data_IF_187641033274
#
_entry.id   IF_187641033274
#
_cell.length_a   1.000
_cell.length_b   1.000
_cell.length_c   1.000
_cell.angle_alpha   90.00
_cell.angle_beta   90.00
_cell.angle_gamma   90.00
#
_symmetry.space_group_name_H-M   'P 1'
#
loop_
_entity.id
_entity.type
_entity.pdbx_description
1 polymer ?
#
# COMPACT_ATOMS: atom_id res chain seq x y z
N UNK A 1 31.43 -19.62 -43.92
CA UNK A 1 31.63 -18.24 -43.35
C UNK A 1 30.40 -17.66 -41.90
N UNK A 2 30.56 -17.80 -40.82
CA UNK A 2 29.64 -17.94 -39.96
C UNK A 2 28.66 -16.34 -39.59
N UNK A 3 27.64 -16.23 -40.03
CA UNK A 3 26.97 -15.09 -39.63
C UNK A 3 27.21 -14.28 -38.29
N UNK A 4 27.41 -13.40 -38.26
CA UNK A 4 27.54 -12.61 -36.91
C UNK A 4 26.25 -12.29 -36.10
N UNK A 5 26.32 -12.93 -35.58
CA UNK A 5 24.95 -12.98 -34.68
C UNK A 5 25.06 -11.88 -33.49
N UNK A 6 24.48 -10.75 -33.84
CA UNK A 6 24.31 -9.68 -32.89
C UNK A 6 23.38 -10.18 -31.75
N UNK A 7 24.03 -10.58 -30.65
CA UNK A 7 23.57 -10.62 -29.23
C UNK A 7 22.45 -9.10 -28.52
N UNK A 8 21.67 -9.09 -29.20
CA UNK A 8 21.02 -8.24 -28.25
C UNK A 8 20.66 -8.67 -27.07
N UNK A 9 20.79 -8.40 -25.77
CA UNK A 9 20.17 -8.58 -23.96
C UNK A 9 18.54 -8.20 -24.24
N UNK A 10 18.08 -7.65 -25.17
CA UNK A 10 16.37 -7.79 -24.86
C UNK A 10 15.76 -6.91 -26.34
N UNK A 11 14.86 -6.92 -26.93
CA UNK A 11 13.63 -6.94 -27.63
C UNK A 11 13.02 -5.57 -27.17
N UNK A 12 13.27 -4.56 -26.63
CA UNK A 12 12.20 -3.52 -26.03
C UNK A 12 13.44 -2.73 -26.20
N UNK A 13 13.02 -1.50 -27.37
CA UNK A 13 13.55 -0.47 -27.22
C UNK A 13 12.70 0.39 -26.26
N UNK A 14 13.24 0.89 -25.05
CA UNK A 14 12.68 1.89 -24.53
C UNK A 14 11.78 3.12 -25.63
N UNK A 15 10.61 3.50 -25.94
CA UNK A 15 10.14 4.18 -26.78
C UNK A 15 10.66 5.60 -27.31
N UNK A 16 11.63 6.29 -26.44
CA UNK A 16 12.48 7.17 -26.82
C UNK A 16 14.09 6.90 -26.90
N UNK A 17 14.69 6.10 -26.54
CA UNK A 17 16.50 5.65 -27.37
C UNK A 17 16.31 5.56 -28.68
N UNK A 18 17.01 6.39 -29.35
CA UNK A 18 17.32 6.41 -30.37
C UNK A 18 18.56 4.51 -30.71
N UNK A 19 17.98 4.36 -31.79
CA UNK A 19 19.14 2.88 -32.32
C UNK A 19 20.53 2.81 -32.00
N UNK A 20 21.15 4.11 -32.05
CA UNK A 20 22.34 4.11 -31.61
C UNK A 20 23.22 4.24 -30.50
N UNK A 21 22.09 4.19 -29.85
CA UNK A 21 22.64 3.95 -28.17
C UNK A 21 22.57 3.22 -27.44
N UNK A 22 22.40 1.94 -28.42
CA UNK A 22 22.37 0.24 -28.08
C UNK A 22 23.33 0.00 -27.65
N UNK A 23 24.04 -0.66 -26.92
CA UNK A 23 25.41 -1.29 -26.53
C UNK A 23 25.24 -2.29 -27.66
N UNK A 24 25.88 -3.12 -28.74
CA UNK A 24 26.38 -3.78 -29.28
C UNK A 24 27.17 -5.04 -28.50
N UNK A 25 26.96 -6.33 -28.18
CA UNK A 25 27.77 -7.22 -27.73
C UNK A 25 27.77 -8.22 -28.78
N UNK A 26 29.38 -9.31 -28.75
CA UNK A 26 29.14 -10.14 -29.82
C UNK A 26 28.86 -11.20 -29.04
N UNK A 27 28.74 -11.54 -27.64
CA UNK A 27 28.90 -12.65 -26.69
C UNK A 27 27.48 -12.43 -26.03
N UNK A 28 27.01 -13.18 -26.09
CA UNK A 28 25.94 -13.47 -24.18
C UNK A 28 26.50 -13.26 -22.78
N UNK A 29 27.90 -13.56 -22.59
CA UNK A 29 28.30 -13.34 -21.44
C UNK A 29 28.97 -12.09 -21.84
N UNK A 30 29.42 -11.54 -22.76
CA UNK A 30 29.62 -10.00 -22.96
C UNK A 30 28.73 -8.71 -22.14
N UNK A 31 27.30 -9.26 -23.12
CA UNK A 31 25.89 -8.71 -22.76
C UNK A 31 25.78 -8.90 -20.95
N UNK A 32 25.63 -9.63 -20.74
CA UNK A 32 25.46 -10.14 -18.84
C UNK A 32 26.11 -9.79 -18.58
N UNK A 33 27.64 -9.50 -18.54
CA UNK A 33 28.68 -8.88 -17.60
C UNK A 33 28.20 -7.47 -17.82
N UNK A 34 27.86 -6.55 -19.17
CA UNK A 34 27.54 -5.24 -19.16
C UNK A 34 26.31 -5.47 -18.08
N UNK A 35 25.23 -5.79 -17.64
CA UNK A 35 23.90 -5.94 -17.48
C UNK A 35 24.58 -6.01 -16.02
N UNK A 36 25.19 -6.87 -15.62
CA UNK A 36 25.76 -6.87 -14.10
C UNK A 36 26.51 -5.57 -13.35
N UNK A 37 27.61 -5.26 -14.43
CA UNK A 37 28.44 -4.31 -13.86
C UNK A 37 27.39 -2.44 -14.59
N UNK A 38 26.80 -2.65 -15.08
CA UNK A 38 25.58 -1.10 -14.83
C UNK A 38 24.42 -1.11 -13.95
N UNK A 39 24.39 -2.35 -13.94
CA UNK A 39 23.28 -2.35 -12.72
C UNK A 39 22.20 -2.64 -13.27
N UNK A 40 21.89 -2.70 -14.27
CA UNK A 40 20.59 -2.84 -15.46
C UNK A 40 19.88 -3.70 -14.84
N UNK A 41 20.20 -5.22 -14.30
CA UNK A 41 19.41 -5.57 -13.26
C UNK A 41 18.25 -5.49 -12.06
N UNK A 42 19.15 -4.49 -11.91
CA UNK A 42 18.11 -3.38 -10.61
C UNK A 42 17.10 -2.99 -11.17
N UNK A 43 16.01 -3.14 -10.35
CA UNK A 43 14.49 -2.91 -10.67
C UNK A 43 14.24 -3.43 -11.56
N UNK A 44 14.75 -4.90 -12.10
CA UNK A 44 13.83 -5.32 -13.49
C UNK A 44 13.14 -6.57 -12.95
N UNK A 45 11.92 -6.84 -13.41
CA UNK A 45 11.45 -8.08 -13.40
C UNK A 45 11.25 -9.23 -15.06
N UNK A 46 11.90 -9.59 -14.28
CA UNK A 46 12.68 -10.93 -15.28
C UNK A 46 11.07 -11.32 -15.85
N UNK A 47 10.25 -11.90 -14.68
CA UNK A 47 9.13 -12.87 -15.53
C UNK A 47 7.81 -11.54 -16.37
N UNK A 48 7.88 -10.56 -15.62
CA UNK A 48 7.12 -8.87 -16.75
C UNK A 48 7.52 -8.83 -17.77
N UNK A 49 9.49 -8.98 -18.13
CA UNK A 49 9.89 -8.31 -18.80
C UNK A 49 9.83 -6.89 -18.38
N UNK A 50 9.62 -6.46 -17.58
CA UNK A 50 10.03 -4.75 -17.61
C UNK A 50 10.57 -4.52 -16.34
N UNK A 51 11.03 -3.06 -16.73
CA UNK A 51 12.27 -2.53 -15.92
C UNK A 51 11.69 -0.94 -15.33
N UNK A 52 11.70 -0.69 -14.02
CA UNK A 52 11.26 -0.01 -13.24
C UNK A 52 12.23 1.28 -13.08
N UNK A 53 11.66 2.13 -12.80
CA UNK A 53 12.57 3.53 -12.85
C UNK A 53 13.38 3.91 -11.21
N UNK A 54 12.60 3.08 -10.49
CA UNK A 54 13.28 3.15 -8.87
C UNK A 54 13.03 1.60 -8.24
N UNK A 55 13.63 1.45 -7.04
CA UNK A 55 13.05 0.17 -6.40
C UNK A 55 11.50 0.26 -5.86
N UNK A 56 11.27 1.60 -5.24
CA UNK A 56 10.39 1.49 -4.49
C UNK A 56 8.74 1.06 -5.89
N UNK A 57 8.76 1.51 -7.13
CA UNK A 57 7.84 1.11 -8.06
C UNK A 57 8.47 -0.22 -8.09
N UNK A 58 9.56 -1.12 -8.39
CA UNK A 58 9.48 -2.55 -8.56
C UNK A 58 9.55 -3.08 -7.57
N UNK A 59 9.29 -3.10 -6.23
CA UNK A 59 8.90 -3.40 -5.06
C UNK A 59 6.84 -3.15 -5.22
N UNK A 60 6.70 -2.16 -5.04
CA UNK A 60 5.09 -2.25 -5.54
C UNK A 60 4.51 -2.93 -7.28
N UNK A 61 5.51 -3.53 -8.14
CA UNK A 61 4.97 -4.43 -8.86
C UNK A 61 5.00 -5.76 -8.04
N UNK A 62 6.52 -5.70 -7.76
CA UNK A 62 6.36 -7.40 -6.97
C UNK A 62 5.00 -7.82 -6.27
N UNK A 63 4.54 -6.79 -5.38
CA UNK A 63 3.44 -6.82 -4.54
C UNK A 63 2.36 -6.63 -5.31
N UNK A 64 1.93 -6.93 -7.05
CA UNK A 64 0.65 -6.35 -7.54
C UNK A 64 0.41 -7.37 -8.00
N UNK A 65 -0.89 -7.46 -8.37
CA UNK A 65 -1.72 -8.77 -8.58
C UNK A 65 -0.65 -9.85 -10.06
N UNK A 66 -0.06 -8.98 -10.52
CA UNK A 66 0.41 -9.86 -11.28
C UNK A 66 1.71 -10.51 -10.71
N UNK A 67 2.39 -10.52 -9.79
CA UNK A 67 2.88 -11.39 -9.17
C UNK A 67 1.90 -12.60 -8.30
N UNK A 68 1.24 -11.53 -7.18
CA UNK A 68 0.69 -12.25 -5.90
C UNK A 68 -0.62 -12.88 -6.05
N UNK A 69 -1.30 -12.28 -7.14
CA UNK A 69 -2.72 -12.48 -7.10
C UNK A 69 -3.39 -11.89 -6.62
N UNK A 70 -4.97 -12.00 -6.47
CA UNK A 70 -5.51 -11.30 -5.14
C UNK A 70 -6.29 -12.37 -4.44
N UNK A 71 -5.47 -12.63 -3.35
CA UNK A 71 -5.80 -13.30 -2.50
C UNK A 71 -6.62 -12.96 -1.45
N UNK A 72 -7.07 -11.91 -0.83
CA UNK A 72 -7.90 -11.19 0.20
C UNK A 72 -9.06 -11.09 -0.56
N UNK A 73 -9.85 -11.95 -0.34
CA UNK A 73 -11.13 -11.53 -0.79
C UNK A 73 -11.84 -10.42 0.10
N UNK A 74 -12.89 -9.67 -0.33
CA UNK A 74 -13.84 -8.85 0.56
C UNK A 74 -14.95 -9.78 0.93
N UNK A 75 -15.28 -10.24 1.99
CA UNK A 75 -16.27 -10.88 2.65
C UNK A 75 -17.67 -10.89 2.10
N UNK A 76 -17.93 -9.30 1.75
CA UNK A 76 -19.24 -8.82 1.21
C UNK A 76 -19.24 -8.84 -0.42
N UNK A 77 -17.94 -7.70 -1.04
CA UNK A 77 -18.35 -7.52 -2.32
C UNK A 77 -17.95 -8.88 -3.19
N UNK A 78 -16.73 -9.76 -2.36
CA UNK A 78 -16.25 -10.65 -3.61
C UNK A 78 -15.28 -10.17 -4.15
N UNK A 79 -15.00 -8.91 -4.55
CA UNK A 79 -13.85 -8.03 -4.99
C UNK A 79 -12.22 -8.38 -4.22
N UNK A 80 -11.29 -8.99 -5.04
CA UNK A 80 -9.69 -9.51 -4.70
C UNK A 80 -9.03 -8.46 -4.23
N UNK A 81 -8.16 -8.36 -3.33
CA UNK A 81 -7.33 -7.50 -2.94
C UNK A 81 -5.76 -8.32 -3.15
N UNK A 82 -4.67 -7.44 -3.02
CA UNK A 82 -3.12 -7.59 -3.02
C UNK A 82 -3.07 -8.23 -1.39
N UNK A 83 -3.34 -7.10 -0.79
CA UNK A 83 -3.17 -6.93 0.44
C UNK A 83 -4.54 -6.86 1.67
N UNK A 84 -3.72 -6.94 2.52
CA UNK A 84 -5.05 -6.90 3.68
C UNK A 84 -4.87 -5.39 4.03
N UNK A 85 -3.88 -4.50 3.54
CA UNK A 85 -3.95 -3.15 3.72
C UNK A 85 -5.13 -2.73 3.16
N UNK A 86 -4.96 -3.02 1.79
CA UNK A 86 -6.11 -2.66 0.81
C UNK A 86 -7.33 -3.31 0.55
N UNK A 87 -7.83 -4.43 1.29
CA UNK A 87 -9.40 -4.70 1.67
C UNK A 87 -9.66 -3.86 2.78
N UNK A 88 -8.78 -3.55 3.86
CA UNK A 88 -8.97 -2.80 5.09
C UNK A 88 -9.29 -1.22 4.58
N UNK A 89 -8.50 -1.26 3.97
CA UNK A 89 -8.62 0.86 3.25
C UNK A 89 -10.32 0.79 2.30
N UNK A 90 -10.60 -0.28 1.59
CA UNK A 90 -11.66 -0.47 0.44
C UNK A 90 -13.15 -0.46 1.87
N UNK A 91 -12.86 -0.85 3.10
CA UNK A 91 -13.99 -1.38 4.16
C UNK A 91 -13.48 -0.28 4.77
N UNK A 92 -13.01 0.70 5.03
CA UNK A 92 -12.84 2.32 5.76
C UNK A 92 -13.13 3.29 5.37
N UNK A 93 -12.82 3.45 3.90
CA UNK A 93 -13.41 4.71 2.95
C UNK A 93 -14.63 4.16 2.60
N UNK A 94 -15.57 3.49 2.73
CA UNK A 94 -16.76 2.83 2.90
C UNK A 94 -17.20 2.49 0.54
N UNK A 95 -16.21 2.17 0.31
CA UNK A 95 -16.06 1.99 -1.28
C UNK A 95 -16.77 0.82 -1.46
N UNK A 96 -17.29 -0.43 -0.48
CA UNK A 96 -17.81 -1.60 -0.78
C UNK A 96 -19.09 -1.00 -0.65
N UNK A 97 -19.78 -1.76 -1.86
CA UNK A 97 -21.10 -1.32 -2.66
C UNK A 97 -22.09 -2.45 -1.71
N UNK A 98 -21.66 -3.53 -1.37
CA UNK A 98 -22.53 -4.66 -0.36
C UNK A 98 -22.06 -4.26 0.90
N UNK A 99 -21.20 -3.32 1.68
CA UNK A 99 -21.10 -2.88 2.87
C UNK A 99 -20.87 -1.21 2.98
N UNK A 100 -22.05 -0.52 2.73
CA UNK A 100 -22.31 0.97 1.67
C UNK A 100 -21.85 1.51 3.84
N UNK A 101 -22.34 0.26 4.68
CA UNK A 101 -22.42 1.19 6.04
C UNK A 101 -21.26 0.70 6.88
N UNK A 102 -20.75 0.20 6.30
CA UNK A 102 -18.93 0.20 6.83
C UNK A 102 -18.04 1.14 6.16
N UNK A 103 -17.20 1.74 7.70
CA UNK A 103 -16.19 3.11 7.18
C UNK A 103 -15.42 3.01 8.62
N UNK A 104 -14.57 3.66 8.60
CA UNK A 104 -12.94 4.00 10.00
C UNK A 104 -14.03 3.81 11.38
N UNK A 105 -14.99 4.16 11.74
CA UNK A 105 -15.34 4.39 12.98
C UNK A 105 -15.90 3.55 13.44
N UNK A 106 -16.79 2.96 12.68
CA UNK A 106 -17.72 1.44 12.81
C UNK A 106 -16.89 0.48 12.58
N UNK A 107 -15.60 0.50 12.00
CA UNK A 107 -14.48 -0.86 12.19
C UNK A 107 -14.21 -0.35 13.81
N UNK A 108 -13.49 0.65 13.79
CA UNK A 108 -12.91 0.98 15.10
C UNK A 108 -13.74 -0.23 15.88
N UNK A 109 -14.93 0.08 15.79
CA UNK A 109 -15.80 -0.47 17.20
C UNK A 109 -16.06 -1.54 17.17
N UNK A 110 -16.11 -2.27 15.94
CA UNK A 110 -15.71 -3.59 16.20
C UNK A 110 -14.90 -4.61 16.40
N UNK A 111 -13.67 -3.50 15.71
CA UNK A 111 -12.28 -4.18 16.19
C UNK A 111 -11.90 -4.25 17.86
N UNK A 112 -12.54 -2.73 18.29
CA UNK A 112 -12.41 -2.15 20.05
C UNK A 112 -13.47 -3.62 20.98
N UNK A 113 -14.59 -3.85 20.37
CA UNK A 113 -14.90 -5.22 21.05
C UNK A 113 -14.25 -6.56 21.15
N UNK A 114 -13.79 -6.40 20.05
CA UNK A 114 -12.87 -7.84 20.08
C UNK A 114 -11.41 -8.09 20.54
N UNK A 115 -11.14 -6.49 20.84
CA UNK A 115 -9.95 -6.31 21.35
C UNK A 115 -9.74 -5.76 22.99
N UNK A 116 -10.21 -6.87 23.85
CA UNK A 116 -10.65 -5.89 25.35
C UNK A 116 -9.22 -5.89 26.18
N UNK A 117 -8.09 -6.45 25.72
CA UNK A 117 -6.56 -6.13 26.30
C UNK A 117 -5.99 -5.24 25.58
N UNK A 118 -6.54 -4.44 24.67
CA UNK A 118 -5.90 -3.25 24.14
C UNK A 118 -4.43 -4.52 23.18
N UNK A 119 -4.52 -5.01 22.58
CA UNK A 119 -3.39 -5.75 21.70
C UNK A 119 -2.87 -4.91 20.44
N UNK A 120 -3.93 -4.19 20.41
CA UNK A 120 -3.80 -3.44 18.61
C UNK A 120 -4.73 -1.57 18.82
N UNK A 121 -5.42 -1.65 19.54
CA UNK A 121 -6.44 -0.85 19.68
C UNK A 121 -5.85 -0.15 21.20
N UNK A 122 -5.77 1.85 20.84
CA UNK A 122 -5.68 2.69 22.16
C UNK A 122 -6.69 2.49 23.48
N UNK A 123 -6.39 2.44 24.67
CA UNK A 123 -7.35 2.77 25.72
C UNK A 123 -7.91 4.31 25.62
N UNK A 124 -9.18 4.33 24.56
CA UNK A 124 -9.34 5.94 25.13
C UNK A 124 -10.11 6.02 25.82
N UNK A 125 -10.08 7.18 26.80
CA UNK A 125 -10.56 7.94 27.85
C UNK A 125 -12.12 8.41 27.06
N UNK A 126 -13.15 7.98 26.83
CA UNK A 126 -14.24 8.74 26.55
C UNK A 126 -14.50 8.48 25.01
N UNK A 127 -15.33 7.44 24.34
CA UNK A 127 -16.33 7.59 22.96
C UNK A 127 -17.02 9.30 22.52
N UNK A 128 -15.76 9.75 21.74
CA UNK A 128 -16.66 11.26 21.32
C UNK A 128 -17.36 10.49 19.75
N UNK A 129 -18.12 10.85 19.74
CA UNK A 129 -18.94 10.68 18.37
C UNK A 129 -18.00 11.59 17.47
N UNK A 130 -17.00 11.20 16.73
CA UNK A 130 -16.88 12.04 16.10
C UNK A 130 -17.16 11.82 15.03
N UNK A 131 -18.95 12.74 14.64
CA UNK A 131 -19.55 12.16 13.47
C UNK A 131 -18.61 12.76 12.06
N UNK A 132 -19.15 11.89 10.81
CA UNK A 132 -18.53 12.11 9.94
C UNK A 132 -18.77 13.84 9.15
N UNK A 133 -18.00 14.56 9.63
CA UNK A 133 -18.10 15.22 9.38
C UNK A 133 -17.32 15.88 8.13
N UNK A 134 -17.84 15.88 7.06
CA UNK A 134 -17.82 16.36 5.48
C UNK A 134 -17.22 17.67 5.59
N UNK A 135 -16.19 18.11 4.76
CA UNK A 135 -15.27 19.38 4.77
C UNK A 135 -15.50 19.55 3.32
N UNK A 136 -16.64 20.56 2.93
CA UNK A 136 -16.49 21.32 1.74
C UNK A 136 -16.15 22.32 1.84
N UNK A 137 -14.78 22.88 1.14
CA UNK A 137 -13.95 24.07 1.02
C UNK A 137 -14.78 25.07 -0.02
N UNK A 138 -15.07 26.26 -0.79
CA UNK A 138 -16.20 26.91 -1.60
C UNK A 138 -14.58 27.87 -2.28
N UNK A 139 -14.98 28.30 -3.41
CA UNK A 139 -14.09 29.77 -3.54
C UNK A 139 -13.32 29.40 -4.97
N UNK A 140 -12.78 30.91 -5.61
CA UNK A 140 -11.77 30.85 -6.40
C UNK A 140 -10.53 31.49 -5.69
N UNK A 141 -8.80 30.33 -5.58
CA UNK A 141 -8.16 30.38 -4.97
C UNK A 141 -6.49 30.47 -5.73
N UNK A 142 -5.55 30.76 -6.11
CA UNK A 142 -4.21 30.53 -7.05
C UNK A 142 -3.88 29.31 -6.12
N UNK A 143 -4.19 29.10 -5.09
CA UNK A 143 -4.01 27.87 -4.18
C UNK A 143 -5.00 27.60 -2.77
N UNK A 144 -4.67 26.42 -2.33
CA UNK A 144 -5.83 25.64 -1.33
C UNK A 144 -4.78 25.40 0.00
N UNK A 145 -5.44 26.01 1.02
CA UNK A 145 -4.10 25.64 2.44
C UNK A 145 -5.05 24.99 2.57
N UNK A 146 -4.99 23.71 3.52
CA UNK A 146 -5.05 23.10 4.72
C UNK A 146 -4.92 23.93 6.34
N UNK A 147 -5.99 24.84 6.76
CA UNK A 147 -5.82 24.81 8.35
C UNK A 147 -5.44 24.53 9.19
N UNK A 148 -5.76 22.62 9.10
CA UNK A 148 -5.10 21.84 10.52
C UNK A 148 -3.48 21.72 10.20
N UNK A 149 -2.85 21.63 9.13
CA UNK A 149 -1.83 21.59 8.75
C UNK A 149 -0.70 22.43 7.95
N UNK A 150 -1.09 23.28 7.36
CA UNK A 150 -0.28 23.92 6.18
C UNK A 150 -0.31 23.87 4.95
N UNK A 151 -0.81 22.39 4.23
CA UNK A 151 -0.94 21.50 3.51
C UNK A 151 -0.84 22.72 2.11
N UNK A 152 -0.27 22.85 1.31
CA UNK A 152 -0.94 23.62 -0.15
C UNK A 152 -1.64 22.37 -1.12
N UNK A 153 -2.59 23.16 -2.00
CA UNK A 153 -2.95 22.03 -2.95
C UNK A 153 -3.67 22.92 -4.13
N UNK A 154 -3.00 22.56 -5.21
CA UNK A 154 -2.87 23.44 -6.53
C UNK A 154 -4.63 23.49 -6.56
N UNK A 155 -5.11 22.43 -6.65
CA UNK A 155 -7.31 22.31 -6.84
C UNK A 155 -7.70 22.27 -5.72
N UNK A 156 -9.53 22.66 -5.37
CA UNK A 156 -10.04 22.49 -4.29
C UNK A 156 -10.43 21.07 -3.85
N UNK A 157 -10.13 20.65 -5.24
CA UNK A 157 -10.42 19.39 -4.99
C UNK A 157 -9.76 18.23 -4.55
N UNK A 158 -8.43 18.86 -4.66
CA UNK A 158 -7.22 17.78 -4.09
C UNK A 158 -7.13 18.88 -2.12
N UNK A 159 -7.52 19.82 -1.86
CA UNK A 159 -7.88 19.44 -0.72
C UNK A 159 -8.86 19.29 0.08
N UNK A 160 -10.39 18.97 -0.60
CA UNK A 160 -11.32 18.48 0.05
C UNK A 160 -10.86 16.67 0.02
N UNK A 161 -10.51 16.40 -0.74
CA UNK A 161 -9.93 14.99 -0.66
C UNK A 161 -9.11 14.84 0.49
N UNK A 162 -8.26 15.72 1.12
CA UNK A 162 -7.16 15.99 1.75
C UNK A 162 -7.81 15.83 3.50
N UNK A 163 -8.63 17.04 3.15
CA UNK A 163 -9.86 17.24 4.45
C UNK A 163 -10.48 15.99 5.24
N UNK A 164 -11.30 15.38 3.91
CA UNK A 164 -11.77 14.01 4.16
C UNK A 164 -11.11 13.14 4.51
N UNK A 165 -9.83 13.19 4.19
CA UNK A 165 -8.48 11.94 4.44
C UNK A 165 -8.56 11.54 6.24
N UNK A 166 -8.00 10.75 6.78
CA UNK A 166 -7.92 10.24 8.09
C UNK A 166 -6.61 11.38 8.64
N UNK A 167 -6.01 11.79 7.79
CA UNK A 167 -4.72 12.62 8.29
C UNK A 167 -4.63 13.16 9.59
N UNK A 168 -5.94 13.93 9.64
CA UNK A 168 -5.49 14.70 10.77
C UNK A 168 -6.45 13.86 11.83
N UNK A 169 -6.93 12.71 11.90
CA UNK A 169 -7.75 11.89 12.97
C UNK A 169 -7.06 11.49 13.88
N UNK A 170 -7.54 11.07 14.92
CA UNK A 170 -6.92 10.67 16.40
C UNK A 170 -6.01 9.68 16.00
N UNK A 171 -4.90 9.23 16.30
CA UNK A 171 -4.28 7.40 16.29
C UNK A 171 -5.28 6.57 16.88
N UNK A 172 -5.41 5.70 16.50
CA UNK A 172 -6.50 5.08 17.26
C UNK A 172 -5.63 3.32 17.23
N UNK A 173 -4.88 3.26 16.34
CA UNK A 173 -4.07 2.14 16.71
C UNK A 173 -2.79 2.10 16.76
N UNK A 174 -2.29 1.06 17.37
CA UNK A 174 -0.68 0.95 17.57
C UNK A 174 -0.28 -0.66 17.15
N UNK A 175 1.00 -0.25 16.73
CA UNK A 175 1.80 -1.70 16.50
C UNK A 175 1.89 -2.49 17.90
N UNK A 176 1.41 -3.96 17.57
CA UNK A 176 1.40 -5.06 19.17
C UNK A 176 3.08 -4.64 19.32
N UNK A 177 4.05 -4.90 18.68
CA UNK A 177 5.23 -5.33 18.98
C UNK A 177 5.97 -4.18 19.70
N UNK A 178 5.53 -4.79 21.17
CA UNK A 178 6.33 -3.97 22.29
C UNK A 178 7.88 -4.81 22.61
N UNK A 179 7.89 -5.54 22.42
CA UNK A 179 8.95 -6.59 22.46
C UNK A 179 9.99 -5.93 21.68
N UNK A 180 10.19 -5.62 20.53
CA UNK A 180 10.87 -4.97 19.48
C UNK A 180 10.66 -3.41 19.87
N UNK A 181 10.26 -2.58 20.67
CA UNK A 181 10.44 -1.30 21.64
C UNK A 181 9.98 -0.89 19.44
N UNK A 182 8.85 -0.74 18.74
CA UNK A 182 8.55 -0.25 17.58
C UNK A 182 7.29 0.91 18.21
N UNK A 183 6.62 0.85 18.69
CA UNK A 183 5.77 1.84 19.33
C UNK A 183 5.02 2.52 18.37
N UNK A 184 5.01 2.57 17.43
CA UNK A 184 4.11 3.29 16.06
C UNK A 184 2.56 3.16 16.38
N UNK A 185 2.07 4.27 15.95
CA UNK A 185 0.86 4.57 15.59
C UNK A 185 0.32 4.85 14.89
N UNK A 186 -1.15 4.07 14.31
CA UNK A 186 -1.95 4.26 13.17
C UNK A 186 -3.47 4.93 13.48
N UNK A 187 -3.71 6.08 12.18
CA UNK A 187 -5.00 6.48 12.31
C UNK A 187 -6.09 5.82 11.78
N UNK A 188 -5.64 4.62 11.05
CA UNK A 188 -6.26 3.53 10.16
C UNK A 188 -5.69 2.31 10.33
N UNK A 189 -6.82 1.18 10.23
CA UNK A 189 -6.22 -0.42 10.55
C UNK A 189 -5.63 -0.67 9.53
N UNK A 190 -5.69 -0.02 7.67
CA UNK A 190 -4.91 -0.14 6.49
C UNK A 190 -3.97 0.21 6.75
N UNK A 191 -3.47 1.39 7.48
CA UNK A 191 -1.85 2.06 8.20
C UNK A 191 -1.34 1.20 8.65
N UNK A 192 -1.85 0.37 10.09
CA UNK A 192 -1.69 -0.29 10.88
C UNK A 192 -0.46 -1.76 9.77
N UNK A 193 -1.92 -2.63 8.91
CA UNK A 193 -1.40 -3.46 8.20
C UNK A 193 -0.45 -3.34 7.42
N UNK A 194 -0.46 -1.80 6.50
CA UNK A 194 0.93 -1.65 5.84
C UNK A 194 2.17 -1.79 6.06
N UNK A 195 2.16 -1.42 7.66
CA UNK A 195 3.53 -1.56 8.61
C UNK A 195 3.60 -2.72 9.44
N UNK A 196 2.43 -3.63 9.19
CA UNK A 196 3.16 -5.12 9.59
C UNK A 196 3.47 -5.61 8.35
N UNK A 197 3.00 -5.17 7.03
CA UNK A 197 3.12 -6.12 5.78
C UNK A 197 4.37 -5.58 4.87
N UNK A 198 5.23 -4.18 5.25
CA UNK A 198 6.41 -3.82 4.95
C UNK A 198 7.42 -4.02 5.96
N UNK A 199 7.18 -5.72 7.49
CA UNK A 199 7.58 -6.00 7.84
C UNK A 199 9.05 -5.00 8.86
N UNK A 200 8.41 -3.77 8.74
CA UNK A 200 9.39 -3.03 9.33
C UNK A 200 9.71 -2.67 10.68
N UNK A 201 8.95 -3.79 11.23
CA UNK A 201 9.05 -3.78 12.71
C UNK A 201 9.25 -5.01 12.88
N UNK A 202 9.47 -6.03 12.02
CA UNK A 202 10.10 -7.76 12.20
C UNK A 202 9.10 -8.25 13.36
N UNK A 203 7.92 -7.79 13.66
CA UNK A 203 7.08 -8.66 14.33
C UNK A 203 6.46 -10.00 13.67
N UNK A 204 5.49 -9.59 12.42
CA UNK A 204 5.05 -10.53 11.87
C UNK A 204 4.94 -10.71 10.09
N UNK A 205 5.48 -11.46 9.42
CA UNK A 205 5.82 -11.83 8.09
C UNK A 205 4.41 -11.55 7.58
N UNK A 206 4.77 -10.55 6.28
CA UNK A 206 3.85 -10.49 5.55
C UNK A 206 2.29 -11.50 5.37
N UNK A 207 3.14 -12.57 4.81
CA UNK A 207 1.73 -13.81 4.88
C UNK A 207 1.45 -13.96 5.30
N UNK A 208 1.71 -13.92 6.94
CA UNK A 208 0.86 -13.90 8.23
C UNK A 208 -0.18 -13.22 8.65
N UNK A 209 -0.21 -12.08 8.21
CA UNK A 209 -1.18 -10.61 7.84
C UNK A 209 -2.23 -10.77 6.64
N UNK A 210 -1.34 -11.84 5.81
CA UNK A 210 -2.56 -12.18 4.81
C UNK A 210 -3.65 -13.07 5.25
N UNK A 211 -3.29 -13.87 5.94
CA UNK A 211 -3.92 -15.11 6.30
C UNK A 211 -4.99 -14.60 7.33
N UNK A 212 -4.35 -13.89 8.25
CA UNK A 212 -5.20 -13.49 9.59
C UNK A 212 -6.31 -12.43 9.13
N UNK A 213 -6.03 -11.94 8.01
CA UNK A 213 -6.98 -10.67 7.76
C UNK A 213 -8.56 -11.29 7.91
N UNK A 214 -8.53 -12.57 7.21
CA UNK A 214 -10.11 -12.57 7.50
C UNK A 214 -10.50 -13.09 8.87
N UNK A 215 -9.79 -13.46 9.94
CA UNK A 215 -10.03 -14.06 11.04
C UNK A 215 -10.26 -12.34 11.64
N UNK A 216 -9.76 -11.89 11.91
CA UNK A 216 -9.36 -10.60 12.49
C UNK A 216 -10.72 -9.36 12.08
N UNK A 217 -10.79 -9.88 10.77
CA UNK A 217 -12.65 -9.01 9.96
C UNK A 217 -13.80 -9.94 10.34
N UNK A 218 -13.43 -11.50 10.83
CA UNK A 218 -14.74 -12.10 11.20
C UNK A 218 -15.36 -11.86 12.24
N UNK A 219 -16.75 -11.63 11.82
CA UNK A 219 -17.28 -11.00 13.26
C UNK A 219 -17.31 -11.94 14.45
N UNK A 220 -17.12 -13.38 14.29
CA UNK A 220 -17.28 -14.26 15.37
C UNK A 220 -16.09 -14.57 15.89
N UNK A 221 -14.87 -14.32 16.17
CA UNK A 221 -13.60 -14.89 16.75
C UNK A 221 -12.94 -13.53 17.46
N UNK A 222 -12.00 -13.46 18.68
CA UNK A 222 -11.28 -12.61 18.91
C UNK A 222 -10.27 -12.58 18.02
N UNK A 223 -9.36 -11.16 18.33
CA UNK A 223 -8.29 -11.16 18.06
C UNK A 223 -7.03 -11.54 18.35
N UNK A 224 -6.34 -12.32 17.32
CA UNK A 224 -4.58 -12.86 18.18
C UNK A 224 -4.15 -12.82 17.18
N UNK A 225 -2.52 -12.78 17.45
CA UNK A 225 -1.56 -12.58 15.99
C UNK A 225 -0.54 -14.17 16.73
#
# INVERSE_FOLDING_TARGET
>A
MPSDSIWTPWAITPRDIPARLVPQFRTETAAENHMKAQGHYQNYCKACDRHFQNANNFQMHLNSRVHRGSNVPCPFCGIGFTTASGLSHHLETGSCNKAPSLNREKILALIRRRDPRGLITNKQIGWHDEGAATYEASGEAHAWECYLCHGEFGTLHGLNMHLNSPKHKQKVYHCPNKRGACGKQFVSLAGLFHHLESESCAFIRFEKVQQHVGTILDTRRMIAF
#
